data_IF_775861821391
#
_entry.id   IF_775861821391
#
_cell.length_a   1.000
_cell.length_b   1.000
_cell.length_c   1.000
_cell.angle_alpha   90.00
_cell.angle_beta   90.00
_cell.angle_gamma   90.00
#
_symmetry.space_group_name_H-M   'P 1'
#
loop_
_entity.id
_entity.type
_entity.pdbx_description
1 polymer ?
#
# COMPACT_ATOMS: atom_id res chain seq x y z
N UNK A 1 22.52 -0.63 57.31
CA UNK A 1 23.45 -0.19 56.10
C UNK A 1 22.59 -1.02 55.46
N UNK A 2 21.89 -0.01 54.60
CA UNK A 2 21.12 -0.34 53.59
C UNK A 2 21.90 -0.63 52.54
N UNK A 3 20.88 -1.82 51.52
CA UNK A 3 21.87 -1.59 50.40
C UNK A 3 20.72 -1.58 49.62
N UNK A 4 20.68 -0.76 48.41
CA UNK A 4 19.72 -0.50 47.29
C UNK A 4 19.31 -1.23 46.71
N UNK A 5 18.67 -2.00 46.12
CA UNK A 5 18.36 -2.78 44.82
C UNK A 5 18.48 -1.80 43.57
N UNK A 6 19.28 -2.07 42.51
CA UNK A 6 19.14 -2.04 41.41
C UNK A 6 18.31 -3.10 40.46
N UNK A 7 16.68 -2.22 40.01
CA UNK A 7 16.57 -3.57 38.72
C UNK A 7 17.20 -2.44 37.58
N UNK A 8 17.84 -3.27 36.82
CA UNK A 8 18.02 -3.47 35.72
C UNK A 8 16.98 -3.51 34.39
N UNK A 9 16.15 -2.71 34.13
CA UNK A 9 15.40 -2.39 33.03
C UNK A 9 16.54 -2.61 31.58
N UNK A 10 16.99 -3.50 30.91
CA UNK A 10 16.75 -3.53 29.68
C UNK A 10 16.11 -3.04 28.63
N UNK A 11 16.20 -1.54 28.90
CA UNK A 11 15.18 -1.11 28.00
C UNK A 11 15.75 -1.00 26.49
N UNK A 12 15.95 -2.43 25.85
CA UNK A 12 16.62 -2.64 24.78
C UNK A 12 15.03 -2.62 23.20
N UNK A 13 14.73 -0.66 23.52
CA UNK A 13 13.33 -0.17 22.64
C UNK A 13 14.55 0.42 21.68
N UNK A 14 15.77 -0.01 21.19
CA UNK A 14 16.67 0.67 20.27
C UNK A 14 16.57 -0.39 18.55
N UNK A 15 15.76 -1.65 18.80
CA UNK A 15 15.98 -2.29 17.80
C UNK A 15 14.33 -1.90 16.95
N UNK A 16 13.75 -1.43 17.10
CA UNK A 16 12.63 -0.68 16.26
C UNK A 16 13.33 0.19 15.56
N UNK A 17 13.90 -0.16 14.47
CA UNK A 17 14.56 1.00 12.99
C UNK A 17 12.94 1.08 12.80
N UNK A 18 12.20 2.22 12.75
CA UNK A 18 11.14 2.98 12.58
C UNK A 18 11.96 3.00 10.91
N UNK A 19 11.61 2.41 10.10
CA UNK A 19 12.26 2.64 8.98
C UNK A 19 11.86 4.40 8.40
N UNK A 20 12.52 5.02 7.94
CA UNK A 20 12.88 6.15 7.76
C UNK A 20 11.60 6.28 6.84
N UNK A 21 10.71 6.04 6.04
CA UNK A 21 9.72 6.04 4.92
C UNK A 21 8.42 5.90 5.69
N UNK A 22 7.74 7.01 5.85
CA UNK A 22 6.26 6.05 5.75
C UNK A 22 5.69 4.88 5.09
N UNK A 23 4.55 4.15 5.85
CA UNK A 23 4.73 3.30 4.48
C UNK A 23 3.35 3.92 4.25
N UNK A 24 2.51 3.72 3.13
CA UNK A 24 1.02 3.69 2.54
C UNK A 24 0.44 2.78 3.16
N UNK A 25 0.56 1.79 3.17
CA UNK A 25 -0.60 0.55 3.79
C UNK A 25 0.03 -0.08 4.93
N UNK A 26 -0.83 -0.54 5.65
CA UNK A 26 -0.21 -0.91 7.23
C UNK A 26 0.09 -2.09 6.89
N UNK A 27 1.50 -2.52 7.18
CA UNK A 27 2.31 -3.63 7.68
C UNK A 27 1.60 -4.36 8.66
N UNK A 28 0.75 -4.38 9.94
CA UNK A 28 0.52 -4.67 10.31
C UNK A 28 1.25 -4.34 11.89
N UNK A 29 0.72 -4.84 13.24
CA UNK A 29 1.42 -4.37 14.40
C UNK A 29 2.77 -5.46 14.28
N UNK A 30 3.70 -4.74 14.28
CA UNK A 30 5.28 -5.10 14.49
C UNK A 30 5.99 -6.13 15.40
N UNK A 31 4.98 -6.67 16.56
CA UNK A 31 5.36 -7.20 17.65
C UNK A 31 4.68 -8.58 17.16
N UNK A 32 3.93 -8.46 16.16
CA UNK A 32 2.75 -10.00 15.69
C UNK A 32 3.08 -10.29 14.81
N UNK A 33 3.24 -8.83 14.11
CA UNK A 33 3.20 -9.12 12.72
C UNK A 33 4.65 -8.94 11.91
N UNK A 34 5.22 -9.22 11.46
CA UNK A 34 6.53 -9.39 10.52
C UNK A 34 6.08 -8.62 9.01
N UNK A 35 5.28 -9.13 8.67
CA UNK A 35 5.10 -8.61 7.26
C UNK A 35 3.66 -8.84 6.67
N UNK A 36 3.12 -7.98 5.81
CA UNK A 36 1.63 -8.24 5.29
C UNK A 36 1.62 -8.50 4.03
N UNK A 37 1.13 -9.29 3.20
CA UNK A 37 0.78 -9.76 2.02
C UNK A 37 -0.97 -9.35 1.69
N UNK A 38 -0.68 -8.48 1.18
CA UNK A 38 -2.43 -7.87 -0.11
C UNK A 38 -2.43 -8.56 -1.07
N UNK A 39 -3.11 -9.19 -1.19
CA UNK A 39 -3.60 -9.82 -2.82
C UNK A 39 -4.74 -8.96 -3.31
N UNK A 40 -4.62 -8.35 -4.60
CA UNK A 40 -5.65 -8.08 -5.18
C UNK A 40 -5.99 -8.85 -6.62
N UNK A 41 -7.28 -9.30 -6.27
CA UNK A 41 -8.16 -10.01 -7.38
C UNK A 41 -9.52 -9.82 -7.76
N UNK A 42 -9.64 -9.56 -9.52
CA UNK A 42 -10.95 -8.90 -10.09
C UNK A 42 -12.02 -10.28 -9.87
N UNK A 43 -12.91 -9.60 -9.90
CA UNK A 43 -14.11 -10.49 -8.97
C UNK A 43 -14.26 -12.30 -10.31
N UNK A 44 -13.88 -11.53 -11.28
CA UNK A 44 -13.38 -12.78 -12.43
C UNK A 44 -12.46 -13.98 -11.82
N UNK A 45 -11.81 -13.91 -10.28
CA UNK A 45 -11.00 -14.68 -10.13
C UNK A 45 -9.82 -14.81 -10.45
N UNK A 46 -9.44 -13.60 -11.67
CA UNK A 46 -7.98 -13.71 -11.89
C UNK A 46 -7.56 -12.43 -11.17
N UNK A 47 -6.08 -12.83 -10.60
CA UNK A 47 -4.59 -12.19 -9.99
C UNK A 47 -4.27 -11.01 -10.91
N UNK A 48 -4.72 -9.38 -9.77
CA UNK A 48 -4.23 -8.24 -10.97
C UNK A 48 -2.68 -8.02 -10.16
N UNK A 49 -2.74 -8.26 -8.53
CA UNK A 49 -1.44 -7.64 -8.07
C UNK A 49 -1.27 -8.49 -6.78
N UNK A 50 0.13 -8.59 -6.00
CA UNK A 50 0.47 -8.75 -4.63
C UNK A 50 1.27 -7.86 -4.15
N UNK A 51 1.00 -7.10 -3.04
CA UNK A 51 1.78 -6.22 -2.65
C UNK A 51 2.02 -6.69 -0.93
N UNK A 52 3.37 -7.09 -0.78
CA UNK A 52 4.01 -7.35 0.24
C UNK A 52 4.36 -6.01 0.97
N UNK A 53 4.18 -5.84 2.18
CA UNK A 53 4.45 -4.94 3.27
C UNK A 53 5.71 -5.29 3.96
N UNK A 54 6.73 -4.94 4.09
CA UNK A 54 7.24 -5.47 4.74
C UNK A 54 8.09 -4.48 6.56
N UNK A 55 7.81 -5.24 7.56
CA UNK A 55 8.31 -3.91 8.34
C UNK A 55 9.29 -4.94 9.22
N UNK A 56 9.55 -5.88 8.77
CA UNK A 56 11.38 -6.35 9.38
C UNK A 56 12.14 -7.23 7.85
N UNK A 57 13.72 -6.87 7.98
CA UNK A 57 13.96 -7.05 6.76
C UNK A 57 14.08 -8.97 6.83
N UNK A 58 13.97 -9.49 5.44
CA UNK A 58 14.13 -11.12 5.68
C UNK A 58 14.69 -11.34 4.29
N UNK A 59 15.13 -12.43 4.23
CA UNK A 59 15.55 -13.53 2.14
C UNK A 59 14.42 -14.40 1.73
N UNK A 60 14.23 -14.83 1.26
CA UNK A 60 13.36 -15.29 0.55
C UNK A 60 14.17 -16.10 -0.71
N UNK A 61 14.90 -16.87 -0.66
CA UNK A 61 15.61 -17.76 -1.55
C UNK A 61 16.59 -16.71 -2.17
N UNK A 62 16.41 -16.12 -3.31
CA UNK A 62 18.04 -15.50 -3.60
C UNK A 62 17.61 -13.82 -3.13
N UNK A 63 16.26 -13.45 -3.22
CA UNK A 63 16.08 -11.96 -3.03
C UNK A 63 16.01 -11.76 -1.58
N UNK A 64 16.09 -10.44 -1.43
CA UNK A 64 16.77 -9.74 0.02
C UNK A 64 15.88 -8.50 0.08
N UNK A 65 14.37 -8.85 1.09
CA UNK A 65 13.78 -7.39 1.41
C UNK A 65 13.81 -6.83 2.67
N UNK A 66 13.57 -5.41 2.73
CA UNK A 66 13.85 -4.70 3.43
C UNK A 66 12.88 -4.08 4.27
N UNK A 67 13.19 -3.75 5.62
CA UNK A 67 12.02 -3.44 6.58
C UNK A 67 12.00 -1.94 5.99
N UNK A 68 10.63 -1.60 6.13
CA UNK A 68 9.81 -0.52 6.04
C UNK A 68 9.84 0.10 4.20
N UNK A 69 9.44 -1.20 3.97
CA UNK A 69 9.66 -0.96 1.74
C UNK A 69 8.07 -1.95 1.54
N UNK A 70 7.58 -0.96 0.72
CA UNK A 70 6.59 -2.15 -0.24
C UNK A 70 6.73 -2.29 -1.66
N UNK A 71 6.74 -3.91 -1.78
CA UNK A 71 6.86 -4.51 -3.22
C UNK A 71 5.71 -5.15 -3.61
N UNK A 72 5.50 -4.57 -4.92
CA UNK A 72 4.58 -4.73 -5.53
C UNK A 72 4.81 -5.78 -6.71
N UNK A 73 4.14 -6.50 -7.25
CA UNK A 73 4.02 -7.80 -8.06
C UNK A 73 2.86 -7.74 -9.11
N UNK A 74 3.11 -7.61 -9.99
CA UNK A 74 1.94 -7.10 -11.12
C UNK A 74 1.42 -8.27 -11.86
N UNK A 75 0.05 -9.11 -11.80
CA UNK A 75 0.19 -9.80 -13.07
C UNK A 75 -0.19 -9.29 -14.37
N UNK A 76 0.71 -8.86 -15.16
CA UNK A 76 0.76 -8.15 -16.59
C UNK A 76 -0.25 -8.26 -17.43
N UNK A 77 -0.67 -10.04 -17.87
CA UNK A 77 -0.89 -10.53 -18.62
C UNK A 77 -2.66 -10.15 -17.91
N UNK A 78 -2.97 -9.57 -17.07
CA UNK A 78 -4.19 -9.65 -16.77
C UNK A 78 -4.55 -8.14 -16.56
N UNK A 79 -3.79 -7.12 -16.87
CA UNK A 79 -4.18 -5.76 -17.21
C UNK A 79 -5.32 -5.48 -18.08
N UNK A 80 -5.72 -6.32 -19.04
CA UNK A 80 -6.69 -6.24 -20.00
C UNK A 80 -8.26 -6.21 -18.65
N UNK A 81 -8.47 -6.83 -18.06
CA UNK A 81 -9.53 -6.75 -16.33
C UNK A 81 -9.82 -5.56 -15.69
N UNK A 82 -8.65 -4.50 -15.97
CA UNK A 82 -8.74 -3.33 -15.53
C UNK A 82 -10.31 -2.14 -15.93
N UNK A 83 -10.13 -2.53 -17.35
CA UNK A 83 -11.27 -1.94 -17.92
C UNK A 83 -12.25 -2.54 -17.47
N UNK A 84 -13.10 -3.41 -17.14
CA UNK A 84 -14.13 -4.12 -16.68
C UNK A 84 -14.89 -4.76 -15.40
N UNK A 85 -13.68 -5.30 -14.63
CA UNK A 85 -13.74 -5.91 -13.54
C UNK A 85 -13.54 -5.12 -12.58
N UNK A 86 -14.20 -5.33 -11.29
CA UNK A 86 -14.18 -5.02 -9.55
C UNK A 86 -13.02 -5.62 -9.38
N UNK A 87 -12.45 -4.80 -8.26
CA UNK A 87 -11.24 -6.06 -7.21
C UNK A 87 -11.73 -6.21 -5.76
N UNK A 88 -11.46 -7.42 -5.43
CA UNK A 88 -11.28 -7.96 -4.00
C UNK A 88 -9.96 -7.71 -3.54
N UNK A 89 -9.86 -7.20 -1.81
CA UNK A 89 -8.97 -7.55 -1.71
C UNK A 89 -8.82 -8.13 -0.36
N UNK A 90 -7.91 -9.29 -0.44
CA UNK A 90 -7.85 -9.56 1.41
C UNK A 90 -5.99 -9.15 1.90
N UNK A 91 -5.74 -9.78 2.80
CA UNK A 91 -4.60 -9.99 3.30
C UNK A 91 -4.00 -10.86 4.11
N UNK A 92 -2.82 -11.55 4.31
CA UNK A 92 -2.50 -12.63 5.24
C UNK A 92 -1.54 -11.91 6.16
N UNK A 93 -1.38 -12.04 7.38
CA UNK A 93 -0.21 -11.53 8.53
C UNK A 93 0.98 -12.68 8.45
N UNK A 94 2.37 -12.69 8.34
CA UNK A 94 3.16 -13.36 8.24
C UNK A 94 4.14 -13.26 9.83
N UNK A 95 3.53 -13.97 11.08
CA UNK A 95 4.16 -13.98 12.26
C UNK A 95 6.08 -13.51 12.05
N UNK A 96 6.34 -13.57 13.15
CA UNK A 96 8.05 -13.75 13.31
C UNK A 96 8.54 -14.71 12.90
N UNK A 97 9.48 -14.54 11.94
CA UNK A 97 10.65 -15.88 11.72
C UNK A 97 9.79 -16.44 10.21
N UNK A 98 8.94 -16.16 9.92
CA UNK A 98 8.30 -16.46 8.49
C UNK A 98 8.70 -15.88 7.27
N UNK A 99 8.57 -16.17 6.15
CA UNK A 99 9.15 -15.18 5.00
C UNK A 99 7.67 -16.20 3.65
N UNK A 100 7.58 -14.97 2.83
CA UNK A 100 7.19 -15.58 1.85
C UNK A 100 7.77 -15.42 0.89
N UNK A 101 7.45 -16.24 -0.39
CA UNK A 101 7.49 -16.40 -1.36
C UNK A 101 6.93 -15.45 -2.67
N UNK A 102 7.81 -14.23 -3.21
CA UNK A 102 7.69 -13.68 -4.07
C UNK A 102 6.96 -14.51 -5.45
N UNK A 103 5.72 -13.69 -6.32
CA UNK A 103 5.67 -14.44 -7.23
C UNK A 103 6.42 -14.55 -8.22
N UNK A 104 6.36 -15.44 -8.98
CA UNK A 104 7.69 -15.76 -10.07
C UNK A 104 7.29 -15.13 -11.53
N UNK A 105 6.35 -14.53 -11.57
CA UNK A 105 5.67 -13.42 -12.70
C UNK A 105 4.95 -12.37 -12.60
N UNK A 106 5.61 -11.46 -13.63
CA UNK A 106 5.06 -9.98 -13.29
C UNK A 106 5.87 -9.02 -13.37
N UNK A 107 5.61 -7.63 -13.34
CA UNK A 107 6.50 -5.76 -13.19
C UNK A 107 6.40 -5.71 -11.46
N UNK A 108 7.51 -5.48 -11.52
CA UNK A 108 7.66 -5.41 -9.78
C UNK A 108 7.82 -4.09 -9.21
N UNK A 109 7.58 -3.32 -8.83
CA UNK A 109 7.67 -1.83 -8.15
C UNK A 109 8.38 -1.94 -6.73
N UNK A 110 9.27 -0.99 -6.38
CA UNK A 110 9.34 -0.85 -4.70
C UNK A 110 8.86 0.24 -4.96
N UNK A 111 8.57 1.18 -3.32
CA UNK A 111 8.12 2.12 -3.24
C UNK A 111 9.42 3.04 -3.07
N UNK A 112 9.04 4.21 -4.10
CA UNK A 112 9.61 5.16 -4.11
C UNK A 112 10.03 6.09 -3.33
N UNK A 113 11.00 6.33 -2.56
CA UNK A 113 11.62 7.27 -1.19
C UNK A 113 10.83 8.48 -1.16
N UNK A 114 9.84 8.86 -2.12
CA UNK A 114 9.94 10.33 -2.08
C UNK A 114 9.02 10.95 -1.91
N UNK A 115 7.87 11.02 -1.45
CA UNK A 115 7.08 11.50 -0.37
C UNK A 115 6.13 10.63 -0.02
N UNK A 116 5.79 10.56 1.58
CA UNK A 116 4.67 10.54 2.12
C UNK A 116 3.15 10.91 1.28
N UNK A 117 2.32 10.91 2.34
CA UNK A 117 1.09 11.07 1.85
C UNK A 117 1.23 12.80 1.45
N UNK A 118 0.43 13.09 0.37
CA UNK A 118 0.65 14.32 -0.30
C UNK A 118 -0.53 14.83 -0.47
N UNK A 119 -1.09 16.31 0.33
CA UNK A 119 -2.63 16.40 0.24
C UNK A 119 -2.88 17.40 -0.78
N UNK A 120 -3.78 17.02 -1.73
CA UNK A 120 -4.67 17.21 -3.15
C UNK A 120 -5.23 18.61 -2.78
N UNK A 121 -4.64 19.53 -3.27
CA UNK A 121 -4.93 21.26 -3.28
C UNK A 121 -6.40 21.61 -4.60
N UNK A 122 -6.48 23.19 -4.53
CA UNK A 122 -7.00 23.43 -5.53
C UNK A 122 -6.07 23.83 -6.99
N UNK A 123 -5.01 23.33 -6.52
CA UNK A 123 -3.50 23.68 -7.54
C UNK A 123 -2.83 22.62 -7.20
N UNK A 124 -2.87 21.88 -6.51
CA UNK A 124 -2.20 20.51 -6.92
C UNK A 124 -3.23 19.77 -7.15
N UNK A 125 -3.43 19.74 -8.44
CA UNK A 125 -4.97 18.76 -9.20
C UNK A 125 -4.29 17.39 -9.16
N UNK A 126 -5.18 16.40 -8.46
CA UNK A 126 -4.32 15.44 -9.21
C UNK A 126 -4.06 14.51 -10.04
N UNK A 127 -2.79 14.90 -9.85
CA UNK A 127 -1.62 14.16 -11.33
C UNK A 127 -1.98 13.33 -11.66
N UNK A 128 -2.56 12.67 -11.67
CA UNK A 128 -3.46 11.31 -12.78
C UNK A 128 -5.01 11.69 -12.78
N UNK A 129 -4.92 12.70 -12.34
CA UNK A 129 -7.00 12.96 -12.48
C UNK A 129 -7.10 12.82 -14.71
N UNK A 130 -7.55 11.72 -14.62
CA UNK A 130 -8.19 11.26 -15.83
C UNK A 130 -7.20 10.10 -16.91
N UNK A 131 -6.14 9.66 -16.00
CA UNK A 131 -5.69 8.28 -16.99
C UNK A 131 -6.13 6.99 -15.82
N UNK A 132 -5.96 5.73 -16.16
CA UNK A 132 -6.09 4.32 -16.01
C UNK A 132 -7.46 4.01 -15.05
N UNK A 133 -7.04 3.06 -14.76
CA UNK A 133 -8.25 2.45 -14.16
C UNK A 133 -8.51 3.23 -11.85
N UNK A 134 -9.46 3.68 -11.99
CA UNK A 134 -9.65 4.12 -10.53
C UNK A 134 -10.45 3.19 -9.78
N UNK A 135 -10.30 3.00 -8.40
CA UNK A 135 -11.34 1.45 -7.88
C UNK A 135 -11.69 2.63 -6.31
N UNK A 136 -12.20 2.50 -5.98
CA UNK A 136 -13.08 2.90 -4.77
C UNK A 136 -13.18 1.70 -3.67
N UNK A 137 -12.85 1.57 -2.41
CA UNK A 137 -12.94 0.97 -1.35
C UNK A 137 -12.80 1.36 -0.16
N UNK A 138 -12.89 0.95 1.33
CA UNK A 138 -12.67 1.30 2.63
C UNK A 138 -11.69 1.30 3.39
N UNK A 139 -10.94 1.51 3.75
CA UNK A 139 -10.09 1.46 4.90
C UNK A 139 -10.32 0.53 6.27
N UNK A 140 -10.24 -0.45 6.70
CA UNK A 140 -10.48 -0.89 8.60
C UNK A 140 -11.27 -0.02 9.24
N UNK A 141 -10.47 1.45 9.05
CA UNK A 141 -10.96 2.39 9.81
C UNK A 141 -12.34 2.74 9.33
N UNK A 142 -12.78 2.57 8.39
CA UNK A 142 -13.59 2.96 7.87
C UNK A 142 -13.63 4.37 7.20
N UNK A 143 -12.35 4.75 6.81
CA UNK A 143 -11.85 5.68 5.73
C UNK A 143 -12.03 5.31 4.39
N UNK A 144 -12.76 6.05 3.49
CA UNK A 144 -12.88 6.14 1.87
C UNK A 144 -11.51 6.11 1.46
N UNK A 145 -10.36 4.97 0.38
CA UNK A 145 -9.82 4.83 0.13
C UNK A 145 -10.41 5.01 -1.38
N UNK A 146 -8.87 5.19 -2.36
CA UNK A 146 -8.84 4.74 -3.51
C UNK A 146 -7.07 4.20 -4.06
N UNK A 147 -8.07 3.65 -5.10
CA UNK A 147 -6.17 3.23 -5.83
C UNK A 147 -6.37 3.21 -7.26
N UNK A 148 -5.43 3.80 -8.00
CA UNK A 148 -5.73 4.26 -8.89
C UNK A 148 -4.29 3.71 -9.92
N UNK A 149 -4.32 2.63 -11.20
CA UNK A 149 -4.03 1.84 -11.42
C UNK A 149 -3.49 2.70 -13.00
N UNK A 150 -2.41 2.61 -13.44
CA UNK A 150 -1.94 3.67 -14.62
C UNK A 150 -1.11 2.27 -15.58
N UNK A 151 -1.57 2.25 -16.61
CA UNK A 151 -1.03 1.31 -17.56
C UNK A 151 -0.09 2.32 -18.59
N UNK A 152 0.85 1.71 -19.05
CA UNK A 152 1.76 2.45 -20.39
C UNK A 152 0.73 2.63 -21.48
N UNK A 153 1.10 3.15 -22.45
CA UNK A 153 0.67 3.54 -23.39
C UNK A 153 0.13 2.10 -24.59
N UNK A 154 0.72 0.89 -24.58
CA UNK A 154 0.56 -0.22 -25.22
C UNK A 154 -0.55 -0.90 -24.19
N UNK A 155 -0.39 -0.69 -22.92
CA UNK A 155 -1.18 -1.15 -21.96
C UNK A 155 -0.61 -3.07 -21.39
N UNK A 156 0.16 -3.12 -21.89
CA UNK A 156 0.73 -4.21 -21.72
C UNK A 156 2.00 -4.49 -19.95
N UNK A 157 1.81 -2.93 -19.88
CA UNK A 157 2.45 -2.91 -17.91
C UNK A 157 1.78 -1.65 -17.51
N UNK A 158 2.34 -1.37 -15.89
CA UNK A 158 1.58 -0.92 -15.03
C UNK A 158 3.00 0.26 -15.68
N UNK A 159 2.45 1.94 -15.41
CA UNK A 159 3.10 2.86 -15.52
C UNK A 159 3.52 3.55 -13.63
N UNK A 160 2.50 3.56 -13.30
CA UNK A 160 1.87 3.91 -11.78
C UNK A 160 1.02 3.37 -11.34
N UNK A 161 0.87 3.36 -9.68
CA UNK A 161 0.15 2.52 -8.85
C UNK A 161 -0.21 4.63 -8.13
N UNK A 162 -1.55 4.69 -7.42
CA UNK A 162 -1.67 5.50 -6.89
C UNK A 162 -2.66 5.08 -5.70
N UNK A 163 -2.26 5.41 -4.39
CA UNK A 163 -3.52 5.23 -3.30
C UNK A 163 -3.70 6.87 -3.21
N UNK A 164 -5.11 6.78 -2.44
CA UNK A 164 -5.79 7.82 -2.03
C UNK A 164 -6.76 7.84 -0.93
N UNK A 165 -6.54 9.00 -0.31
CA UNK A 165 -7.19 8.64 1.08
C UNK A 165 -7.68 9.76 1.55
N UNK A 166 -9.36 9.63 1.67
CA UNK A 166 -10.30 10.73 2.26
C UNK A 166 -10.35 10.93 3.38
N UNK A 167 -10.29 11.89 3.81
CA UNK A 167 -10.36 12.01 5.43
C UNK A 167 -10.97 13.05 5.91
N UNK A 168 -11.85 13.19 7.16
CA UNK A 168 -12.00 14.82 7.25
C UNK A 168 -11.18 15.75 7.56
N UNK A 169 -11.54 17.25 7.14
CA UNK A 169 -10.43 18.33 7.50
C UNK A 169 -9.48 18.03 8.32
N UNK A 170 -9.78 18.11 9.45
CA UNK A 170 -9.13 17.77 10.74
C UNK A 170 -8.13 16.20 10.29
N UNK A 171 -8.31 15.33 9.67
CA UNK A 171 -7.39 14.26 9.90
C UNK A 171 -6.80 14.07 9.03
N UNK A 172 -5.14 13.42 9.69
CA UNK A 172 -3.85 13.31 9.31
C UNK A 172 -3.81 11.98 8.45
N UNK A 173 -3.27 12.24 7.01
CA UNK A 173 -3.41 11.29 6.42
C UNK A 173 -2.41 10.16 7.25
N UNK A 174 -1.82 8.76 6.74
CA UNK A 174 -1.24 7.79 7.64
C UNK A 174 -2.06 6.37 6.91
N UNK A 175 -1.70 5.42 7.20
CA UNK A 175 -1.24 4.25 6.76
C UNK A 175 -2.60 3.66 6.54
N UNK A 176 -3.08 2.64 5.29
CA UNK A 176 -4.80 2.23 5.44
C UNK A 176 -4.43 1.12 5.05
N UNK A 177 -5.16 0.28 5.89
CA UNK A 177 -5.22 -1.32 5.35
C UNK A 177 -6.61 -1.50 4.69
N UNK A 178 -6.55 -1.82 3.65
CA UNK A 178 -7.38 -2.27 2.51
C UNK A 178 -7.85 -3.40 2.87
N UNK A 179 -9.33 -3.35 2.66
CA UNK A 179 -9.54 -5.03 2.69
C UNK A 179 -11.11 -5.13 2.15
N UNK A 180 -11.84 -6.18 1.44
CA UNK A 180 -12.92 -6.54 0.72
C UNK A 180 -13.12 -5.68 -0.72
N UNK A 181 -14.24 -5.23 -1.12
CA UNK A 181 -14.58 -5.04 -2.51
C UNK A 181 -14.23 -3.68 -3.02
N UNK A 182 -13.59 -3.06 -3.63
CA UNK A 182 -13.24 -1.92 -4.51
C UNK A 182 -13.40 -2.13 -5.60
N UNK A 183 -14.41 -1.02 -5.51
CA UNK A 183 -15.74 -1.14 -7.05
C UNK A 183 -14.72 0.01 -8.29
N UNK A 184 -15.07 -0.64 -9.01
CA UNK A 184 -14.48 0.47 -10.45
C UNK A 184 -15.21 1.57 -10.40
N UNK A 185 -14.48 3.10 -10.41
CA UNK A 185 -15.08 4.19 -10.62
C UNK A 185 -14.97 4.45 -12.37
N UNK A 186 -15.66 5.53 -13.06
CA UNK A 186 -15.14 5.62 -14.02
C UNK A 186 -14.33 5.96 -14.45
N UNK A 187 -13.18 5.77 -15.89
CA UNK A 187 -12.15 5.84 -16.28
C UNK A 187 -11.79 6.99 -16.41
N UNK A 188 -12.38 8.24 -16.48
CA UNK A 188 -12.37 9.86 -16.42
C UNK A 188 -12.41 10.64 -14.71
N UNK A 189 -12.78 9.55 -13.88
CA UNK A 189 -13.37 10.26 -12.65
C UNK A 189 -11.99 10.38 -11.85
N UNK A 190 -11.68 11.67 -11.14
CA UNK A 190 -10.50 12.19 -10.67
C UNK A 190 -10.93 11.92 -8.87
N UNK A 191 -10.12 11.65 -8.16
CA UNK A 191 -10.18 12.40 -7.26
C UNK A 191 -10.61 13.21 -6.10
N UNK A 192 -11.74 13.82 -6.12
CA UNK A 192 -11.57 15.25 -5.33
C UNK A 192 -12.79 15.07 -4.11
N UNK A 193 -11.69 16.23 -3.20
CA UNK A 193 -12.35 16.14 -1.60
C UNK A 193 -14.07 16.50 -1.94
N UNK A 194 -14.64 15.71 -1.09
CA UNK A 194 -16.40 16.58 -1.21
C UNK A 194 -16.25 17.63 0.23
N UNK A 195 -16.97 18.16 0.15
CA UNK A 195 -16.74 19.54 1.64
C UNK A 195 -16.92 18.71 2.68
N UNK A 196 -16.62 19.05 3.57
CA UNK A 196 -15.98 19.09 5.28
C UNK A 196 -14.67 17.60 4.97
N UNK A 197 -13.78 17.49 4.06
CA UNK A 197 -12.80 16.76 3.66
C UNK A 197 -11.71 17.13 2.89
N UNK A 198 -10.85 16.40 3.47
CA UNK A 198 -9.59 16.72 2.61
C UNK A 198 -9.01 15.04 2.08
N UNK A 199 -8.60 15.50 0.88
CA UNK A 199 -7.80 14.21 -0.27
C UNK A 199 -6.51 14.39 -0.27
N UNK A 200 -5.80 13.22 0.07
CA UNK A 200 -4.57 13.03 0.33
C UNK A 200 -4.20 11.78 -0.54
N UNK A 201 -2.81 11.73 -1.23
CA UNK A 201 -2.19 10.40 -2.25
C UNK A 201 -0.79 10.79 -2.02
N UNK A 202 -0.90 8.88 -2.37
CA UNK A 202 0.71 9.01 -2.68
C UNK A 202 0.84 7.74 -3.74
N UNK A 203 2.00 7.96 -4.46
CA UNK A 203 2.12 7.64 -5.71
C UNK A 203 3.65 6.65 -5.88
N UNK A 204 3.36 5.18 -6.50
CA UNK A 204 4.51 4.97 -7.06
C UNK A 204 4.66 4.78 -8.63
N UNK A 205 5.59 4.80 -9.42
CA UNK A 205 5.89 5.41 -10.41
C UNK A 205 7.00 3.78 -10.82
N UNK A 206 6.94 3.29 -12.20
CA UNK A 206 7.75 2.51 -12.81
C UNK A 206 9.01 2.98 -12.50
N UNK A 207 10.32 2.09 -12.24
CA UNK A 207 11.56 2.00 -12.39
C UNK A 207 12.61 2.30 -13.31
#
# INVERSE_FOLDING_TARGET
MVENAQFQCSGDKGAARRSPLPLEVDGGNKTTVQHRLFTMTFVNQAQLAQLAVVNQSFSSGNDQFNAGTEYWYVQTGNLADLASQDLSVSFVDFSPGSSFSPPAAGQTFDRHDGNGWTQITATSKDPLAKKGALYKGTSSSGNTIYIRFVTNPSGDALDSITWYQLLPTTGTAGRIAPNGTFTRQASNAGVTAPSGQSAYFSKEDAS
#
